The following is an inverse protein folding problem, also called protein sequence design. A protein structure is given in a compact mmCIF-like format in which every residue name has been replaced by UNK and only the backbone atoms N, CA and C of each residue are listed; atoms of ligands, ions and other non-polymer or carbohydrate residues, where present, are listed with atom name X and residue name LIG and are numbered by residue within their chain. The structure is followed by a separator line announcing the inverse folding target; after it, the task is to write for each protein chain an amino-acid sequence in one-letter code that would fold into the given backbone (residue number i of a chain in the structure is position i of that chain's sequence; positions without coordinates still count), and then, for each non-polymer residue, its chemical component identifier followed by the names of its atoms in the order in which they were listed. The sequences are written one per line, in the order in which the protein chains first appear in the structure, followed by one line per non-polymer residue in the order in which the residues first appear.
data_IF_297447108426
#
_entry.id   IF_297447108426
#
_cell.length_a   1.000
_cell.length_b   1.000
_cell.length_c   1.000
_cell.angle_alpha   90.00
_cell.angle_beta   90.00
_cell.angle_gamma   90.00
#
_symmetry.space_group_name_H-M   'P 1'
#
loop_
_entity.id
_entity.type
_entity.pdbx_description
1 polymer ?
#
# COMPACT_ATOMS: atom_id res chain seq x y z
N UNK A 1 2.38 -13.16 10.38
CA UNK A 1 1.40 -12.28 9.71
C UNK A 1 1.03 -11.24 10.56
N UNK A 2 1.08 -9.84 10.48
CA UNK A 2 0.34 -9.05 11.45
C UNK A 2 -1.46 -9.23 12.25
N UNK A 3 -1.60 -9.39 13.04
CA UNK A 3 -2.91 -9.88 13.73
C UNK A 3 -3.82 -9.16 12.73
N UNK A 4 -3.90 -8.15 12.62
CA UNK A 4 -5.19 -7.80 11.71
C UNK A 4 -5.19 -7.91 9.97
N UNK A 5 -4.08 -8.51 9.44
CA UNK A 5 -4.62 -9.50 7.85
C UNK A 5 -4.92 -11.01 8.26
N UNK A 6 -5.32 -11.54 9.67
CA UNK A 6 -5.53 -12.45 10.07
C UNK A 6 -7.13 -12.86 10.64
N UNK A 7 -7.64 -11.84 10.32
CA UNK A 7 -8.99 -11.23 10.72
C UNK A 7 -10.12 -11.21 9.25
N UNK A 8 -9.48 -11.84 7.41
CA UNK A 8 -10.01 -11.47 6.81
C UNK A 8 -10.29 -13.21 6.50
N UNK A 9 -11.77 -13.58 6.83
CA UNK A 9 -12.05 -14.83 6.63
C UNK A 9 -12.77 -14.98 5.29
N UNK A 10 -12.94 -16.25 4.78
CA UNK A 10 -13.50 -16.67 3.77
C UNK A 10 -14.89 -16.24 3.59
N UNK A 11 -15.96 -16.04 4.97
CA UNK A 11 -16.87 -15.72 4.54
C UNK A 11 -17.17 -14.30 4.26
N UNK A 12 -15.87 -13.42 5.05
CA UNK A 12 -16.31 -11.74 4.70
C UNK A 12 -15.56 -11.89 3.42
N UNK A 13 -14.99 -12.75 1.95
CA UNK A 13 -14.67 -12.48 1.15
C UNK A 13 -15.60 -12.69 -0.31
N UNK A 14 -16.38 -14.18 0.19
CA UNK A 14 -17.64 -14.56 -0.07
C UNK A 14 -18.77 -13.14 0.09
N UNK A 15 -19.12 -12.57 1.11
CA UNK A 15 -19.81 -11.99 1.21
C UNK A 15 -19.78 -10.69 0.25
N UNK A 16 -18.28 -10.19 0.23
CA UNK A 16 -18.12 -9.14 -0.65
C UNK A 16 -18.42 -9.45 -1.40
N UNK A 17 -17.57 -10.38 -2.32
CA UNK A 17 -17.91 -10.47 -3.73
C UNK A 17 -19.11 -10.91 -4.50
N UNK A 18 -20.11 -11.39 -3.65
CA UNK A 18 -21.64 -11.44 -3.77
C UNK A 18 -22.31 -9.72 -3.84
N UNK A 19 -21.93 -9.57 -3.27
CA UNK A 19 -22.34 -7.70 -3.28
C UNK A 19 -21.53 -6.96 -4.50
N UNK A 20 -20.70 -7.04 -4.48
CA UNK A 20 -19.73 -6.94 -5.83
C UNK A 20 -19.95 -6.91 -7.52
N UNK A 21 -21.00 -8.37 -7.33
CA UNK A 21 -21.53 -9.71 -8.76
C UNK A 21 -22.50 -8.18 -8.66
N UNK A 22 -23.51 -7.57 -8.07
CA UNK A 22 -24.90 -6.98 -8.01
C UNK A 22 -24.68 -5.79 -8.07
N UNK A 23 -23.28 -4.82 -7.81
CA UNK A 23 -22.11 -3.82 -8.17
C UNK A 23 -22.18 -3.36 -9.38
N UNK A 24 -21.37 -4.14 -9.78
CA UNK A 24 -20.75 -4.43 -11.17
C UNK A 24 -21.83 -4.95 -12.73
N UNK A 25 -22.85 -5.66 -12.38
CA UNK A 25 -23.75 -6.13 -12.84
C UNK A 25 -23.75 -5.58 -14.44
N UNK A 26 -23.64 -5.31 -15.35
CA UNK A 26 -24.02 -4.92 -16.69
C UNK A 26 -23.33 -4.00 -16.68
N UNK A 27 -22.15 -3.79 -15.92
CA UNK A 27 -21.15 -2.16 -15.90
C UNK A 27 -19.88 -2.56 -17.11
N UNK A 28 -19.70 -2.03 -17.96
CA UNK A 28 -18.76 -1.36 -18.87
C UNK A 28 -17.70 -1.54 -18.08
N UNK A 29 -16.29 -2.48 -18.58
CA UNK A 29 -15.10 -2.30 -18.11
C UNK A 29 -14.47 -0.99 -17.94
N UNK A 30 -14.45 -0.65 -18.89
CA UNK A 30 -14.26 1.09 -19.29
C UNK A 30 -14.56 1.98 -17.86
N UNK A 31 -15.78 1.70 -17.45
CA UNK A 31 -16.74 2.08 -16.26
C UNK A 31 -16.13 1.60 -14.61
N UNK A 32 -15.37 0.58 -14.36
CA UNK A 32 -15.44 0.17 -12.99
C UNK A 32 -13.77 0.95 -12.92
N UNK A 33 -13.84 1.88 -12.23
CA UNK A 33 -12.58 2.12 -11.47
C UNK A 33 -11.95 1.96 -10.28
N UNK A 34 -10.78 1.45 -10.37
CA UNK A 34 -10.06 1.15 -8.56
C UNK A 34 -9.38 2.06 -8.67
N UNK A 35 -9.25 2.46 -7.63
CA UNK A 35 -8.51 3.81 -6.50
C UNK A 35 -7.36 3.58 -5.37
N UNK A 36 -6.69 4.21 -5.75
CA UNK A 36 -5.83 4.13 -4.12
C UNK A 36 -4.93 5.30 -4.06
N UNK A 37 -4.62 5.48 -2.50
CA UNK A 37 -3.54 6.29 -2.03
C UNK A 37 -2.34 5.67 -2.33
N UNK A 38 -1.12 6.79 -2.58
CA UNK A 38 0.21 5.61 -2.48
C UNK A 38 1.10 7.45 -2.26
N UNK A 39 2.12 7.17 -2.09
CA UNK A 39 3.08 8.28 -1.74
C UNK A 39 4.85 8.49 -3.16
N UNK A 40 5.21 8.87 -3.98
CA UNK A 40 6.36 9.00 -4.23
C UNK A 40 7.71 9.41 -2.70
N UNK A 41 8.51 8.65 -2.12
CA UNK A 41 9.30 9.19 -1.20
C UNK A 41 10.27 9.65 -1.86
N UNK A 42 11.43 10.93 -1.48
CA UNK A 42 12.66 11.36 -1.75
C UNK A 42 13.87 10.52 -0.96
N UNK A 43 13.82 9.11 -1.32
CA UNK A 43 14.75 7.65 -0.85
C UNK A 43 14.84 6.88 -1.84
N UNK A 44 16.02 6.80 -2.39
CA UNK A 44 16.58 6.48 -3.71
C UNK A 44 16.25 4.39 -3.17
N UNK A 45 16.23 4.36 -1.76
CA UNK A 45 16.27 3.06 -1.21
C UNK A 45 17.99 2.54 -1.47
N UNK A 46 17.60 1.19 -0.84
CA UNK A 46 18.87 0.77 -0.86
C UNK A 46 19.10 0.11 -1.85
N UNK A 47 21.09 -0.89 -2.01
CA UNK A 47 21.35 -1.38 -3.18
C UNK A 47 22.18 -2.55 -2.43
N UNK A 48 22.42 -3.68 -3.29
CA UNK A 48 23.43 -4.21 -3.48
C UNK A 48 24.85 -3.78 -4.05
N UNK A 49 25.83 -4.62 -3.39
CA UNK A 49 27.07 -3.56 -3.92
C UNK A 49 28.01 -4.88 -3.48
N UNK A 50 28.95 -4.65 -4.10
CA UNK A 50 30.24 -5.76 -4.64
C UNK A 50 31.27 -5.27 -3.97
N UNK A 51 31.97 -6.02 -2.67
CA UNK A 51 33.20 -5.39 -2.17
C UNK A 51 34.20 -6.15 -1.74
N UNK A 52 35.51 -5.60 -1.80
CA UNK A 52 36.60 -6.41 -1.24
C UNK A 52 36.26 -7.62 0.46
N UNK A 53 36.35 -8.31 0.16
CA UNK A 53 36.34 -9.78 0.98
C UNK A 53 36.90 -8.87 3.02
N UNK A 54 36.11 -8.57 3.84
CA UNK A 54 36.35 -8.18 5.08
C UNK A 54 36.14 -6.41 5.02
N UNK A 55 35.10 -6.26 4.08
CA UNK A 55 34.84 -4.41 3.86
C UNK A 55 33.29 -5.02 5.17
N UNK A 56 33.64 -4.07 5.91
CA UNK A 56 32.77 -4.08 7.44
C UNK A 56 31.74 -3.36 7.03
N UNK A 57 31.69 -1.86 6.80
CA UNK A 57 30.81 -0.77 6.23
C UNK A 57 30.71 -0.23 5.18
N UNK A 58 30.44 -0.91 4.13
CA UNK A 58 30.61 -0.48 2.59
C UNK A 58 28.83 0.83 3.10
N UNK A 59 29.51 1.68 2.46
CA UNK A 59 28.94 3.59 2.25
C UNK A 59 28.33 3.51 0.87
N UNK A 60 27.20 4.14 0.60
CA UNK A 60 26.45 4.31 -0.29
C UNK A 60 26.27 6.49 -0.13
N UNK A 61 26.99 7.22 -0.12
CA UNK A 61 26.92 8.35 -0.05
C UNK A 61 26.08 8.98 -1.15
N UNK A 62 24.58 9.43 -0.34
CA UNK A 62 23.70 10.23 -1.64
C UNK A 62 22.75 11.18 -0.91
N UNK A 63 22.49 12.22 -1.10
CA UNK A 63 21.27 12.68 -0.36
C UNK A 63 20.17 12.53 -0.50
N UNK A 64 19.14 11.99 0.80
CA UNK A 64 17.80 11.41 0.57
C UNK A 64 17.11 12.17 1.95
N UNK A 65 16.13 12.03 1.91
CA UNK A 65 15.32 12.73 2.80
C UNK A 65 13.80 11.85 3.20
N UNK A 66 13.22 11.91 4.22
CA UNK A 66 12.45 11.79 5.19
C UNK A 66 10.82 11.92 3.96
N UNK A 67 11.01 13.38 2.97
CA UNK A 67 10.13 13.61 2.30
C UNK A 67 9.38 12.93 1.44
N UNK A 68 8.15 12.78 1.54
CA UNK A 68 7.30 11.51 0.32
C UNK A 68 5.96 13.28 -0.44
N UNK A 69 5.70 12.73 -1.30
CA UNK A 69 4.22 13.50 -2.00
C UNK A 69 3.65 12.99 -2.35
N UNK A 70 2.53 12.75 -1.86
CA UNK A 70 1.19 11.64 -1.78
C UNK A 70 0.33 12.25 -2.91
N UNK A 71 -0.10 10.72 -3.75
CA UNK A 71 -0.62 11.06 -5.03
C UNK A 71 -1.80 9.85 -4.45
N UNK A 72 -3.16 10.22 -5.55
CA UNK A 72 -3.95 9.53 -5.92
C UNK A 72 -3.69 8.99 -6.93
N UNK A 73 -3.96 7.43 -7.69
CA UNK A 73 -3.95 7.06 -8.51
C UNK A 73 -5.29 6.11 -8.95
N UNK A 74 -5.83 5.70 -10.36
CA UNK A 74 -6.93 5.29 -10.63
C UNK A 74 -6.64 4.59 -11.76
N UNK A 75 -7.41 2.88 -11.95
CA UNK A 75 -7.19 2.58 -13.09
C UNK A 75 -8.83 2.16 -13.60
N UNK A 76 -8.82 1.72 -14.19
CA UNK A 76 -10.36 0.67 -14.99
C UNK A 76 -10.02 -0.60 -15.00
N UNK A 77 -11.27 -0.93 -15.01
CA UNK A 77 -10.81 -3.32 -15.02
C UNK A 77 -10.43 -2.61 -16.75
N UNK A 78 -11.01 -1.99 -17.42
CA UNK A 78 -9.87 -2.09 -19.33
C UNK A 78 -8.73 -1.96 -19.08
N UNK A 79 -8.25 -1.50 -18.19
CA UNK A 79 -6.38 -1.07 -17.98
C UNK A 79 -6.11 0.15 -18.33
N UNK A 80 -7.45 1.44 -18.38
CA UNK A 80 -6.70 2.70 -18.66
C UNK A 80 -6.42 3.33 -17.43
N UNK A 81 -5.35 4.06 -17.14
CA UNK A 81 -4.82 4.65 -16.48
C UNK A 81 -5.35 6.02 -16.10
N UNK A 82 -5.97 6.46 -15.29
CA UNK A 82 -6.63 7.98 -14.96
C UNK A 82 -5.34 8.84 -14.53
N UNK A 83 -5.54 10.48 -14.96
CA UNK A 83 -4.68 11.25 -15.06
C UNK A 83 -4.32 11.15 -13.44
N UNK A 84 -2.90 11.39 -12.45
CA UNK A 84 -2.46 11.73 -11.27
C UNK A 84 -2.93 12.50 -10.72
N UNK A 85 -3.40 12.19 -9.64
CA UNK A 85 -4.03 13.22 -8.23
C UNK A 85 -2.67 13.58 -7.48
N UNK A 86 -2.07 14.79 -7.19
CA UNK A 86 -1.11 14.42 -6.73
C UNK A 86 -1.49 16.12 -5.36
N UNK A 87 -0.93 15.44 -4.24
CA UNK A 87 -1.15 16.64 -2.96
C UNK A 87 0.27 16.55 -2.09
N UNK A 88 0.79 17.94 -2.09
CA UNK A 88 2.19 18.76 -1.65
C UNK A 88 1.58 18.97 -0.30
N UNK A 89 2.08 18.94 0.71
CA UNK A 89 2.40 19.20 2.06
C UNK A 89 3.04 20.79 2.67
N UNK A 90 1.77 21.49 2.29
CA UNK A 90 1.99 22.93 1.97
C UNK A 90 0.10 23.48 2.07
N UNK A 91 0.68 24.81 2.96
CA UNK A 91 -0.21 26.19 2.38
C UNK A 91 -0.90 26.53 1.50
N UNK A 92 -0.02 26.91 0.89
CA UNK A 92 0.21 27.38 -0.83
C UNK A 92 0.27 26.53 -1.63
N UNK A 93 -0.02 26.46 -3.14
CA UNK A 93 0.31 26.01 -3.93
C UNK A 93 0.64 26.98 -5.26
N UNK A 94 1.99 26.57 -5.57
CA UNK A 94 2.98 27.95 -6.70
C UNK A 94 2.46 27.36 -7.57
N UNK A 95 2.66 27.82 -8.86
CA UNK A 95 2.41 27.79 -10.46
C UNK A 95 4.02 26.74 -10.68
N UNK A 96 4.82 27.30 -10.48
CA UNK A 96 6.13 26.16 -10.67
C UNK A 96 6.23 24.43 -10.18
N UNK A 97 5.13 24.31 -9.20
CA UNK A 97 4.72 22.43 -8.78
C UNK A 97 3.68 22.24 -9.93
N UNK A 98 2.88 22.96 -10.84
CA UNK A 98 1.96 22.22 -11.54
C UNK A 98 2.66 22.53 -12.65
N UNK A 99 3.55 23.55 -13.65
CA UNK A 99 4.15 23.35 -14.73
C UNK A 99 4.90 22.15 -15.08
N UNK A 100 4.89 21.67 -16.33
CA UNK A 100 5.36 20.16 -16.85
C UNK A 100 5.01 19.32 -16.08
N UNK A 101 4.49 18.87 -15.62
CA UNK A 101 3.73 17.95 -15.53
C UNK A 101 2.88 16.59 -16.51
N UNK A 102 2.94 15.76 -15.84
CA UNK A 102 1.75 14.97 -16.97
C UNK A 102 0.93 15.38 -17.09
N UNK A 103 0.45 14.93 -18.47
CA UNK A 103 -0.64 15.53 -19.28
C UNK A 103 -2.10 15.19 -18.48
N UNK A 104 -3.11 16.55 -18.20
CA UNK A 104 -4.34 16.14 -17.37
C UNK A 104 -3.67 15.97 -15.92
N UNK A 105 -2.87 16.07 -15.23
CA UNK A 105 -2.45 15.81 -13.60
C UNK A 105 -2.99 16.71 -12.87
N UNK A 106 -3.47 16.44 -11.83
CA UNK A 106 -4.16 17.25 -10.87
C UNK A 106 -3.14 17.87 -9.73
N UNK A 107 -3.27 18.90 -9.08
CA UNK A 107 -2.07 19.21 -8.02
C UNK A 107 -3.36 20.31 -6.56
N UNK A 108 -3.02 19.25 -6.24
CA UNK A 108 -3.57 20.37 -4.85
C UNK A 108 -2.48 20.18 -3.69
N UNK A 109 -2.81 20.65 -1.83
CA UNK A 109 -2.10 20.93 -0.77
C UNK A 109 -2.73 20.84 0.01
N UNK A 110 -2.85 20.09 1.23
CA UNK A 110 -2.82 20.22 2.25
C UNK A 110 -1.82 20.62 3.52
N UNK A 111 -2.05 21.20 4.85
CA UNK A 111 -1.05 21.59 5.96
C UNK A 111 -0.09 20.31 6.26
N UNK A 112 -0.69 19.20 6.02
CA UNK A 112 -0.52 17.90 6.48
C UNK A 112 0.51 16.35 4.99
N UNK A 113 -0.21 17.00 4.33
CA UNK A 113 0.17 16.15 3.09
C UNK A 113 -0.61 14.86 2.50
N UNK A 114 -1.44 14.82 3.35
CA UNK A 114 -2.33 13.64 3.74
C UNK A 114 -3.74 13.95 2.81
N UNK A 115 -4.11 12.66 2.54
CA UNK A 115 -5.59 13.22 1.81
C UNK A 115 -6.65 13.75 2.79
N UNK A 116 -7.40 14.26 2.75
CA UNK A 116 -8.72 14.86 3.38
C UNK A 116 -9.88 14.40 2.67
N UNK A 117 -11.30 14.82 3.62
CA UNK A 117 -12.64 14.79 2.89
C UNK A 117 -12.60 15.95 1.56
N UNK A 118 -12.08 17.04 1.66
CA UNK A 118 -12.35 17.89 1.18
C UNK A 118 -11.00 17.78 -0.20
N UNK A 119 -10.00 17.34 -0.02
CA UNK A 119 -9.02 17.06 -1.31
C UNK A 119 -10.04 16.02 -1.67
N UNK A 120 -10.29 14.90 -1.13
CA UNK A 120 -10.92 13.47 -1.61
C UNK A 120 -12.52 13.87 -3.08
N UNK A 121 -13.32 15.10 -2.51
CA UNK A 121 -14.10 15.76 -2.95
C UNK A 121 -14.08 16.30 -4.45
N UNK A 122 -12.66 17.40 -4.18
CA UNK A 122 -11.89 17.64 -5.26
C UNK A 122 -11.63 17.03 -6.20
N UNK A 123 -11.33 15.68 -6.22
CA UNK A 123 -10.29 14.50 -7.17
C UNK A 123 -11.44 13.83 -7.98
N UNK A 124 -12.85 13.44 -6.96
CA UNK A 124 -14.04 13.04 -7.38
C UNK A 124 -14.58 14.28 -8.92
N UNK A 125 -14.42 15.77 -8.07
CA UNK A 125 -14.93 16.77 -9.11
C UNK A 125 -14.05 17.21 -10.27
N UNK A 126 -12.53 16.91 -10.06
CA UNK A 126 -11.80 17.34 -10.91
C UNK A 126 -11.21 16.75 -11.66
N UNK A 127 -10.87 14.67 -11.77
CA UNK A 127 -10.63 13.92 -12.32
C UNK A 127 -11.62 12.97 -12.78
N UNK A 128 -12.45 12.11 -12.00
CA UNK A 128 -13.32 11.01 -12.01
C UNK A 128 -14.55 11.94 -12.94
N UNK A 129 -15.61 12.61 -12.59
CA UNK A 129 -16.38 13.20 -13.10
C UNK A 129 -16.18 13.60 -14.85
N UNK A 130 -14.82 14.21 -15.13
CA UNK A 130 -14.59 14.38 -16.43
C UNK A 130 -14.49 13.03 -17.07
N UNK A 131 -13.51 12.13 -16.13
CA UNK A 131 -13.05 10.70 -16.66
C UNK A 131 -14.54 9.96 -17.20
N UNK A 132 -15.90 10.14 -17.06
CA UNK A 132 -17.02 9.89 -17.12
C UNK A 132 -17.89 10.56 -18.14
N UNK A 133 -17.51 11.82 -18.44
CA UNK A 133 -18.22 12.43 -19.01
C UNK A 133 -19.32 11.87 -20.05
N UNK A 134 -17.74 11.02 -20.91
CA UNK A 134 -18.46 10.70 -22.19
C UNK A 134 -18.44 9.14 -21.72
N UNK A 135 -18.48 8.53 -20.91
CA UNK A 135 -19.29 7.20 -20.89
C UNK A 135 -20.56 6.91 -20.27
N UNK A 136 -21.38 6.13 -21.14
CA UNK A 136 -22.83 5.62 -21.00
C UNK A 136 -22.66 4.96 -19.76
N UNK A 137 -24.09 4.62 -19.36
CA UNK A 137 -24.25 3.53 -18.60
C UNK A 137 -23.67 3.78 -17.03
N UNK A 138 -24.27 2.96 -15.88
CA UNK A 138 -23.75 2.85 -14.50
C UNK A 138 -22.31 2.62 -14.41
N UNK A 139 -21.75 3.03 -13.91
CA UNK A 139 -20.48 3.49 -13.35
C UNK A 139 -19.64 3.32 -11.76
N UNK A 140 -18.87 2.83 -11.64
CA UNK A 140 -18.12 2.18 -10.35
C UNK A 140 -16.91 2.64 -10.23
N UNK A 141 -17.02 3.21 -8.75
CA UNK A 141 -15.75 3.62 -7.77
C UNK A 141 -15.20 2.50 -6.65
N UNK A 142 -14.28 1.93 -7.15
CA UNK A 142 -14.10 0.82 -5.97
C UNK A 142 -12.57 1.74 -5.34
N UNK A 143 -12.83 1.13 -3.91
CA UNK A 143 -11.51 1.61 -3.10
C UNK A 143 -11.37 1.05 -1.65
N UNK A 144 -10.55 1.57 -1.13
CA UNK A 144 -10.92 0.95 0.53
C UNK A 144 -10.69 2.69 1.48
N UNK A 145 -11.28 2.81 2.15
CA UNK A 145 -11.39 3.92 3.49
C UNK A 145 -12.09 4.98 3.47
N UNK A 146 -12.93 4.91 1.86
CA UNK A 146 -13.79 6.12 1.79
C UNK A 146 -15.03 6.75 3.08
N UNK A 147 -15.00 5.90 3.82
CA UNK A 147 -16.59 6.41 4.97
C UNK A 147 -15.69 7.73 5.64
N UNK A 148 -14.31 7.76 5.49
CA UNK A 148 -14.25 8.82 6.47
C UNK A 148 -14.06 10.52 5.47
N UNK A 149 -14.04 9.89 4.23
CA UNK A 149 -13.93 11.40 3.17
C UNK A 149 -15.25 11.67 2.27
N UNK A 150 -15.93 11.19 2.68
CA UNK A 150 -17.56 10.75 2.09
C UNK A 150 -18.41 12.39 2.61
N UNK A 151 -18.32 13.54 1.59
CA UNK A 151 -19.75 14.12 2.23
C UNK A 151 -20.63 14.15 1.73
N UNK A 152 -21.79 14.51 2.15
CA UNK A 152 -23.15 14.51 2.06
C UNK A 152 -23.51 15.20 0.87
N UNK A 153 -22.87 16.09 0.63
CA UNK A 153 -22.40 16.98 -0.86
C UNK A 153 -22.00 15.89 -2.13
N UNK A 154 -20.93 15.56 -1.77
CA UNK A 154 -20.09 14.31 -2.86
C UNK A 154 -21.11 13.30 -3.11
N UNK A 155 -21.98 12.88 -2.17
CA UNK A 155 -22.61 11.66 -2.42
C UNK A 155 -24.22 11.83 -3.08
N UNK A 156 -24.62 13.02 -3.18
CA UNK A 156 -25.18 13.94 -4.17
C UNK A 156 -25.31 13.97 -5.05
N UNK A 157 -23.96 14.46 -5.57
CA UNK A 157 -22.89 14.60 -6.63
C UNK A 157 -23.63 13.03 -7.78
N UNK A 158 -22.49 12.37 -6.68
CA UNK A 158 -22.07 10.99 -7.28
C UNK A 158 -23.81 10.18 -7.64
N UNK A 159 -24.56 10.35 -6.37
CA UNK A 159 -26.05 9.78 -6.88
C UNK A 159 -26.65 10.42 -8.39
N UNK A 160 -26.63 11.67 -8.65
CA UNK A 160 -26.73 12.50 -9.97
C UNK A 160 -26.46 12.47 -11.19
N UNK A 161 -25.13 11.38 -10.90
CA UNK A 161 -24.18 11.06 -12.18
C UNK A 161 -23.99 9.42 -12.05
N UNK A 162 -25.40 8.23 -11.37
CA UNK A 162 -24.63 6.98 -11.77
C UNK A 162 -23.90 6.65 -11.36
N UNK A 163 -22.94 7.28 -10.47
CA UNK A 163 -21.47 6.77 -9.94
C UNK A 163 -21.85 6.34 -8.39
N UNK A 164 -21.68 4.95 -8.36
CA UNK A 164 -21.67 4.13 -7.61
C UNK A 164 -20.55 4.20 -6.89
N UNK A 165 -20.22 3.52 -5.60
CA UNK A 165 -19.09 3.54 -4.58
C UNK A 165 -18.85 2.06 -4.07
N UNK A 166 -18.48 1.13 -4.19
CA UNK A 166 -18.00 0.02 -3.27
C UNK A 166 -16.58 0.07 -2.79
N UNK A 167 -16.49 -0.21 -1.83
CA UNK A 167 -15.84 -0.37 -0.67
C UNK A 167 -15.27 -1.81 -0.07
N UNK A 168 -13.67 -1.95 -0.49
CA UNK A 168 -13.00 -3.07 -0.23
C UNK A 168 -13.08 -3.26 1.04
N UNK A 169 -12.83 -5.28 1.71
CA UNK A 169 -13.10 -5.55 3.12
C UNK A 169 -12.26 -5.07 3.72
N UNK A 170 -12.40 -4.30 5.14
CA UNK A 170 -11.24 -4.27 5.88
C UNK A 170 -10.19 -4.84 6.00
N UNK A 171 -9.02 -4.29 6.22
CA UNK A 171 -7.84 -5.41 6.32
C UNK A 171 -7.62 -6.08 5.33
N UNK A 172 -8.00 -6.28 3.71
CA UNK A 172 -7.54 -7.15 3.10
C UNK A 172 -7.37 -6.67 1.88
N UNK A 173 -6.19 -5.23 1.71
CA UNK A 173 -5.74 -4.40 0.75
C UNK A 173 -4.68 -5.29 0.14
N UNK A 174 -4.03 -6.01 0.48
CA UNK A 174 -2.72 -7.04 -0.36
C UNK A 174 -3.32 -8.00 -0.86
N UNK A 175 -5.13 -8.42 -0.80
CA UNK A 175 -5.86 -9.17 -1.29
C UNK A 175 -6.49 -9.09 -2.81
N UNK A 176 -7.45 -7.53 -2.25
CA UNK A 176 -8.18 -6.92 -3.09
C UNK A 176 -8.16 -5.55 -3.51
N UNK A 177 -7.35 -5.13 -3.23
CA UNK A 177 -6.82 -3.59 -4.05
C UNK A 177 -5.88 -3.81 -5.09
N UNK A 178 -6.81 -4.03 -6.51
CA UNK A 178 -5.49 -3.91 -7.63
C UNK A 178 -4.49 -3.30 -7.82
N UNK A 179 -4.17 -2.06 -7.70
CA UNK A 179 -3.17 -0.96 -7.91
C UNK A 179 -2.38 -1.45 -6.82
N UNK A 180 -2.43 -1.95 -5.38
CA UNK A 180 -1.73 -2.31 -4.59
C UNK A 180 -1.14 -3.97 -5.08
N UNK A 181 -1.41 -4.54 -5.58
CA UNK A 181 -1.53 -5.96 -5.75
C UNK A 181 -0.40 -5.59 -6.89
N UNK A 182 -0.33 -5.10 -7.86
CA UNK A 182 -0.27 -5.23 -9.37
C UNK A 182 0.73 -3.84 -10.27
N UNK A 183 0.40 -2.79 -9.57
CA UNK A 183 0.75 -1.48 -10.21
C UNK A 183 2.03 -0.71 -9.24
N UNK A 184 1.70 -0.62 -8.15
CA UNK A 184 2.37 0.23 -6.85
C UNK A 184 3.43 -0.19 -7.21
N UNK A 185 4.10 -1.54 -6.92
CA UNK A 185 5.65 -2.02 -6.91
C UNK A 185 6.30 -1.47 -7.56
N UNK A 186 5.54 -2.12 -9.62
CA UNK A 186 6.62 -1.18 -10.96
C UNK A 186 6.71 0.24 -10.73
N UNK A 187 5.79 0.72 -10.60
CA UNK A 187 5.69 2.37 -10.34
C UNK A 187 7.02 3.03 -9.66
N UNK A 188 6.67 2.65 -7.89
CA UNK A 188 7.97 2.62 -7.22
C UNK A 188 9.06 2.27 -7.61
N UNK A 189 9.46 0.88 -8.79
CA UNK A 189 10.61 0.99 -8.59
C UNK A 189 11.38 1.74 -9.51
N UNK A 190 10.09 2.25 -10.60
CA UNK A 190 10.85 3.06 -11.52
C UNK A 190 10.55 4.61 -10.76
N UNK A 191 10.21 5.28 -10.41
CA UNK A 191 10.52 5.95 -9.37
C UNK A 191 11.84 6.45 -8.64
N UNK A 192 12.30 5.51 -8.22
CA UNK A 192 13.95 5.34 -7.46
C UNK A 192 14.73 5.56 -8.74
N UNK A 193 14.45 4.89 -10.10
CA UNK A 193 15.74 4.79 -10.91
C UNK A 193 15.40 6.42 -11.21
N UNK A 194 14.17 7.07 -11.13
CA UNK A 194 14.31 8.14 -12.09
C UNK A 194 15.06 9.27 -11.09
N UNK A 195 14.49 8.82 -9.66
CA UNK A 195 15.01 9.59 -8.13
C UNK A 195 16.75 9.63 -8.11
N UNK A 196 17.13 8.37 -8.67
CA UNK A 196 18.74 8.45 -8.48
C UNK A 196 19.26 8.67 -9.55
N UNK A 197 18.82 8.58 -10.62
CA UNK A 197 19.67 9.57 -11.93
C UNK A 197 19.55 11.04 -11.61
N UNK A 198 18.78 11.45 -11.09
CA UNK A 198 18.22 13.28 -10.90
C UNK A 198 19.09 13.44 -9.67
N UNK A 199 19.68 12.45 -8.41
CA UNK A 199 20.24 12.70 -7.39
C UNK A 199 21.83 12.76 -7.70
N UNK A 200 21.84 12.18 -8.85
CA UNK A 200 23.73 12.19 -9.15
C UNK A 200 24.07 13.57 -10.30
N UNK A 201 22.76 13.90 -10.62
CA UNK A 201 22.97 15.01 -11.71
C UNK A 201 22.23 16.40 -10.84
N UNK A 202 21.34 16.79 -11.91
CA UNK A 202 20.80 18.28 -11.28
C UNK A 202 19.86 18.38 -9.79
N UNK A 203 20.07 17.19 -8.94
CA UNK A 203 19.86 17.07 -7.59
C UNK A 203 20.83 16.92 -6.77
N UNK A 204 21.84 16.76 -7.09
CA UNK A 204 23.66 16.65 -6.35
C UNK A 204 23.90 17.07 -5.19
N UNK A 205 23.68 18.80 -5.44
CA UNK A 205 23.68 19.14 -4.07
C UNK A 205 22.87 19.66 -3.68
N UNK A 206 21.57 19.08 -3.47
CA UNK A 206 20.06 19.25 -2.91
C UNK A 206 19.91 18.18 -2.01
N UNK A 207 19.16 18.33 -0.99
CA UNK A 207 18.86 17.71 0.42
C UNK A 207 17.99 16.69 -0.05
N UNK A 208 16.52 17.67 -0.74
CA UNK A 208 15.68 16.96 -1.40
C UNK A 208 15.15 17.45 -2.30
N UNK A 209 13.90 16.95 -3.34
CA UNK A 209 13.25 17.19 -4.66
C UNK A 209 12.88 18.17 -4.17
N UNK A 210 12.74 19.37 -4.74
CA UNK A 210 11.40 20.31 -4.66
C UNK A 210 10.93 20.22 -5.34
N UNK A 211 9.59 20.86 -4.61
CA UNK A 211 7.92 21.04 -5.04
C UNK A 211 7.98 21.55 -6.65
N UNK A 212 8.53 22.15 -7.10
CA UNK A 212 8.96 22.98 -8.64
C UNK A 212 9.49 22.16 -9.60
N UNK A 213 10.59 20.84 -9.18
CA UNK A 213 11.21 20.03 -9.91
C UNK A 213 10.10 18.70 -9.91
N UNK A 214 8.96 18.45 -9.07
CA UNK A 214 8.16 17.26 -9.02
C UNK A 214 7.91 17.00 -10.07
N UNK A 215 6.53 18.00 -10.73
CA UNK A 215 5.94 17.75 -11.99
C UNK A 215 6.35 17.31 -13.26
N UNK A 216 7.96 17.65 -13.27
CA UNK A 216 8.93 17.19 -14.54
C UNK A 216 9.21 15.74 -14.41
N UNK A 217 9.54 14.92 -12.61
CA UNK A 217 9.93 14.29 -12.64
C UNK A 217 8.73 13.16 -12.60
N UNK A 218 7.36 13.87 -12.13
CA UNK A 218 6.11 12.85 -12.22
C UNK A 218 6.09 12.68 -13.69
N UNK A 219 6.05 13.70 -14.56
CA UNK A 219 6.27 13.12 -16.17
C UNK A 219 6.48 12.19 -16.67
N UNK A 220 8.07 12.04 -16.15
CA UNK A 220 9.28 11.05 -16.61
C UNK A 220 8.68 9.30 -15.88
N UNK A 221 7.83 9.62 -14.35
CA UNK A 221 7.67 8.26 -13.98
C UNK A 221 6.41 7.64 -14.95
N UNK A 222 5.45 8.62 -15.45
CA UNK A 222 4.09 8.32 -15.73
C UNK A 222 4.57 7.81 -17.28
N UNK A 223 4.97 8.67 -18.00
CA UNK A 223 5.59 8.32 -19.10
C UNK A 223 6.47 6.91 -19.34
N UNK A 224 7.67 6.48 -18.58
CA UNK A 224 8.12 5.21 -17.94
C UNK A 224 7.07 4.30 -17.96
N UNK A 225 5.86 4.18 -16.98
CA UNK A 225 5.33 3.32 -16.72
C UNK A 225 4.34 2.89 -17.76
N UNK A 226 3.57 3.82 -18.49
CA UNK A 226 2.62 3.81 -19.34
C UNK A 226 3.23 2.78 -20.44
N UNK A 227 4.09 1.59 -20.59
CA UNK A 227 4.46 1.03 -21.72
C UNK A 227 3.86 -0.53 -21.29
N UNK A 228 3.54 -0.22 -19.61
CA UNK A 228 2.96 -1.90 -18.77
C UNK A 228 2.13 -1.10 -18.11
N UNK A 229 1.57 -0.07 -18.17
CA UNK A 229 0.21 0.31 -17.27
C UNK A 229 -0.62 -0.31 -17.46
N UNK A 230 -1.63 -0.72 -18.64
CA UNK A 230 -2.74 -1.12 -18.82
C UNK A 230 -2.64 -2.63 -18.56
N UNK A 231 -1.23 -3.45 -18.87
CA UNK A 231 -1.27 -4.77 -18.22
C UNK A 231 -1.10 -5.08 -16.95
N UNK A 232 -0.25 -3.83 -16.10
CA UNK A 232 -0.30 -3.97 -14.54
C UNK A 232 -1.68 -3.83 -13.62
N UNK A 233 -2.64 -2.95 -14.69
CA UNK A 233 -4.03 -2.50 -14.09
C UNK A 233 -4.98 -3.81 -14.29
N UNK A 234 -5.07 -4.17 -15.31
CA UNK A 234 -5.36 -6.10 -15.81
C UNK A 234 -4.87 -6.72 -15.00
N UNK A 235 -3.62 -7.10 -14.64
CA UNK A 235 -3.29 -8.30 -13.88
C UNK A 235 -3.75 -7.76 -12.33
N UNK A 236 -3.36 -7.05 -12.01
CA UNK A 236 -4.61 -6.28 -10.66
C UNK A 236 -5.83 -6.43 -10.82
N UNK A 237 -6.57 -6.02 -11.28
CA UNK A 237 -8.12 -6.57 -11.12
C UNK A 237 -8.23 -8.03 -11.39
N UNK A 238 -7.20 -8.88 -11.81
CA UNK A 238 -7.77 -10.08 -12.17
C UNK A 238 -7.13 -10.89 -11.05
N UNK A 239 -6.21 -10.58 -10.40
CA UNK A 239 -5.65 -11.27 -9.50
C UNK A 239 -6.59 -10.76 -8.17
N UNK A 240 -7.34 -10.02 -8.28
CA UNK A 240 -7.75 -9.41 -6.89
C UNK A 240 -9.00 -10.13 -7.53
N UNK A 241 -9.61 -10.72 -8.34
CA UNK A 241 -10.94 -11.62 -8.83
C UNK A 241 -11.96 -10.63 -8.97
N UNK A 242 -11.63 -9.26 -9.33
CA UNK A 242 -12.72 -8.42 -9.54
C UNK A 242 -13.62 -8.23 -11.19
N UNK A 243 -12.08 -8.26 -11.88
CA UNK A 243 -12.49 -8.52 -13.47
C UNK A 243 -11.61 -9.27 -14.30
N UNK A 244 -11.80 -10.43 -14.70
CA UNK A 244 -13.14 -11.29 -14.37
C UNK A 244 -13.63 -11.99 -13.31
N UNK A 245 -14.62 -11.68 -12.79
CA UNK A 245 -15.22 -11.83 -11.29
C UNK A 245 -14.81 -13.19 -11.19
N UNK A 246 -14.27 -13.34 -10.05
CA UNK A 246 -14.14 -14.38 -9.64
C UNK A 246 -13.11 -14.53 -8.17
N UNK A 247 -14.15 -15.49 -7.30
CA UNK A 247 -13.64 -14.75 -5.45
C UNK A 247 -12.60 -15.99 -5.57
N UNK A 248 -12.20 -17.09 -6.39
CA UNK A 248 -11.65 -18.09 -5.98
C UNK A 248 -9.74 -17.84 -6.04
N UNK A 249 -9.88 -16.40 -6.89
CA UNK A 249 -8.29 -16.13 -6.63
C UNK A 249 -7.78 -15.50 -5.79
N UNK A 250 -8.47 -14.91 -4.57
CA UNK A 250 -8.51 -14.00 -3.52
C UNK A 250 -8.46 -15.34 -2.55
N UNK A 251 -9.25 -16.13 -2.59
CA UNK A 251 -9.67 -17.39 -1.10
C UNK A 251 -8.76 -18.43 -1.51
N UNK A 252 -8.21 -18.59 -2.53
CA UNK A 252 -6.94 -19.55 -2.82
C UNK A 252 -5.28 -18.89 -2.11
N UNK A 253 -5.62 -17.15 -1.64
CA UNK A 253 -4.65 -17.18 -0.72
C UNK A 253 -4.78 -16.29 0.28
N UNK A 254 -5.72 -17.08 0.67
CA UNK A 254 -6.11 -17.00 2.31
C UNK A 254 -5.48 -18.28 2.75
N UNK A 255 -4.34 -17.62 4.09
CA UNK A 255 -4.18 -18.95 4.43
C UNK A 255 -5.33 -20.05 5.29
N UNK A 256 -4.74 -20.95 5.22
CA UNK A 256 -5.70 -22.24 5.61
C UNK A 256 -6.52 -22.51 7.02
N UNK A 257 -7.63 -22.18 7.19
CA UNK A 257 -8.11 -22.15 8.88
C UNK A 257 -7.16 -23.35 8.98
N UNK A 258 -6.12 -22.93 9.95
CA UNK A 258 -5.88 -24.13 11.51
C UNK A 258 -7.40 -24.91 11.49
N UNK A 259 -7.58 -25.98 11.40
CA UNK A 259 -8.31 -27.09 12.07
C UNK A 259 -7.60 -27.51 13.35
N UNK A 260 -7.77 -26.75 14.26
CA UNK A 260 -8.00 -27.25 15.49
C UNK A 260 -6.23 -27.16 16.49
N UNK A 261 -5.74 -25.93 16.19
CA UNK A 261 -4.33 -25.42 16.83
C UNK A 261 -4.35 -25.15 18.16
N UNK A 262 -5.50 -25.55 19.17
CA UNK A 262 -4.78 -25.10 20.23
C UNK A 262 -3.69 -26.04 20.44
N UNK A 263 -3.37 -26.75 20.63
CA UNK A 263 -2.02 -27.94 20.56
C UNK A 263 -1.02 -27.24 20.16
N UNK A 264 -0.88 -27.11 18.85
CA UNK A 264 0.06 -26.33 18.23
C UNK A 264 0.84 -24.96 18.44
N UNK A 265 -0.45 -24.19 18.96
CA UNK A 265 0.20 -22.80 19.53
C UNK A 265 0.47 -23.02 20.74
N UNK A 266 0.26 -24.49 21.57
CA UNK A 266 0.51 -24.51 22.97
C UNK A 266 1.91 -24.76 23.29
N UNK A 267 2.25 -25.58 21.75
CA UNK A 267 3.92 -26.53 21.72
C UNK A 267 4.37 -25.34 21.45
N UNK A 268 4.05 -24.38 20.38
CA UNK A 268 4.98 -23.44 19.37
C UNK A 268 5.20 -22.69 21.06
N UNK A 269 4.19 -22.28 22.19
CA UNK A 269 4.28 -20.56 22.56
C UNK A 269 5.44 -20.88 23.60
N UNK A 270 5.47 -22.96 23.93
CA UNK A 270 6.09 -23.51 24.77
C UNK A 270 7.51 -23.56 24.30
N UNK A 271 8.21 -24.08 23.22
CA UNK A 271 8.73 -24.27 22.57
C UNK A 271 9.84 -22.50 22.43
N UNK A 272 9.04 -21.94 22.21
CA UNK A 272 9.63 -20.39 22.09
C UNK A 272 10.07 -19.66 23.45
N UNK A 273 9.12 -20.25 24.40
CA UNK A 273 9.44 -19.98 26.40
C UNK A 273 10.65 -20.79 26.58
N UNK A 274 10.68 -22.00 26.19
CA UNK A 274 11.87 -22.91 26.34
C UNK A 274 13.49 -21.85 25.79
N UNK A 275 13.31 -21.64 24.57
CA UNK A 275 14.27 -21.02 23.68
C UNK A 275 14.62 -19.58 24.60
N UNK A 276 13.52 -18.68 24.88
CA UNK A 276 13.38 -17.67 25.54
C UNK A 276 14.53 -17.92 27.05
N UNK A 277 14.46 -18.87 27.52
CA UNK A 277 14.95 -19.01 28.99
C UNK A 277 15.84 -19.63 28.76
N UNK A 278 16.25 -20.79 27.59
CA UNK A 278 17.95 -20.93 27.15
C UNK A 278 18.39 -19.66 26.97
N UNK A 279 18.20 -18.83 26.54
CA UNK A 279 18.81 -17.61 25.56
C UNK A 279 19.37 -16.57 27.14
N UNK A 280 18.46 -16.26 27.94
CA UNK A 280 18.12 -15.93 29.54
C UNK A 280 19.28 -16.30 30.59
N UNK A 281 18.84 -17.76 30.64
CA UNK A 281 19.90 -18.18 31.61
C UNK A 281 21.11 -19.23 31.13
N UNK A 282 21.45 -19.50 30.07
CA UNK A 282 22.16 -20.31 29.74
C UNK A 282 22.02 -21.63 29.61
N UNK A 283 22.84 -22.39 29.21
CA UNK A 283 22.61 -24.10 29.47
C UNK A 283 23.25 -24.46 31.55
N UNK A 284 22.64 -24.00 32.11
CA UNK A 284 22.91 -24.31 33.54
C UNK A 284 22.04 -25.96 33.60
N UNK A 285 23.33 -26.42 33.97
CA UNK A 285 22.92 -28.52 34.08
C UNK A 285 22.57 -27.43 35.62
N UNK A 286 21.06 -27.92 36.04
CA UNK A 286 20.33 -27.51 36.83
C UNK A 286 20.18 -28.75 37.87
N UNK A 287 21.11 -29.39 38.22
CA UNK A 287 21.42 -30.77 39.35
C UNK A 287 20.14 -30.10 40.37
N UNK A 288 19.24 -31.28 40.20
CA UNK A 288 18.34 -31.47 41.38
C UNK A 288 19.26 -31.50 42.67
N UNK A 289 18.50 -30.62 43.79
CA UNK A 289 19.11 -30.47 45.03
C UNK A 289 19.13 -31.74 45.78
N UNK A 290 20.16 -32.68 45.98
CA UNK A 290 20.02 -33.89 46.79
C UNK A 290 19.64 -33.19 48.39
N UNK A 291 18.77 -33.72 49.19
CA UNK A 291 18.87 -34.05 50.47
C UNK A 291 19.84 -34.42 51.37
N UNK A 292 20.52 -33.46 52.04
CA UNK A 292 21.72 -33.92 52.79
C UNK A 292 20.98 -34.24 54.35
N UNK A 293 21.67 -35.33 54.55
CA UNK A 293 20.97 -35.72 56.13
C UNK A 293 21.85 -35.21 57.21
N UNK A 294 21.24 -34.54 58.47
CA UNK A 294 21.62 -33.37 59.20
C UNK A 294 22.26 -34.60 59.89
N UNK A 295 23.57 -34.18 60.30
CA UNK A 295 24.52 -34.93 61.16
C UNK A 295 24.00 -34.17 62.75
N UNK A 296 23.54 -35.28 63.81
CA UNK A 296 24.30 -33.82 64.72
C UNK A 296 25.50 -34.63 65.65
N UNK A 297 26.33 -33.32 65.97
CA UNK A 297 27.49 -33.40 66.74
C UNK A 297 26.86 -32.57 67.71
N UNK A 298 27.32 -32.74 68.92
CA UNK A 298 27.23 -32.55 70.35
C UNK A 298 28.32 -31.54 70.89
N UNK A 299 28.30 -30.05 71.13
CA UNK A 299 29.28 -28.94 71.33
C UNK A 299 30.15 -29.76 73.00
N UNK A 300 31.29 -29.34 72.83
CA UNK A 300 32.46 -29.41 73.73
C UNK A 300 33.79 -28.83 73.07
N UNK A 301 34.65 -28.19 73.94
CA UNK A 301 34.58 -27.41 74.98
C UNK A 301 35.22 -26.01 75.43
#
# INVERSE_FOLDING_TARGET
IKRARAATSPTIINKYFSELEKSIENVPLGNIINYDETNLSDDPGRHKVITRRGCKYPERVLNHSKASISLMMAGTAEGELLPPYVVYKSTNLYDTWVKNGPVNARYNRTSSGWFDAEVFKDWVKEVVIPFFKNKQGKKVLIGDNLSSHLSIELINICKNLDIHFVFLPANSTHLTQPLDVAFFRPMKVAWRQILQKWKKTDGRSLSCVPKGCFPRMLKLLMDQININSENNIRAGFRKTGISPLNPNEVLARLPEEAQNDEEAKEAIDKSVLNLLKEMRYGSINIKEPKNKKKIDVISGK
#
